data_IF_373419370766
#
_entry.id   IF_373419370766
#
_cell.length_a   1.000
_cell.length_b   1.000
_cell.length_c   1.000
_cell.angle_alpha   90.00
_cell.angle_beta   90.00
_cell.angle_gamma   90.00
#
_symmetry.space_group_name_H-M   'P 1'
#
loop_
_entity.id
_entity.type
_entity.pdbx_description
1 polymer ?
#
# COMPACT_ATOMS: atom_id res chain seq x y z
N UNK A 1 5.99 17.13 -4.09
CA UNK A 1 5.84 16.13 -3.50
C UNK A 1 7.26 15.36 -2.43
N UNK A 2 8.54 15.49 -2.83
CA UNK A 2 10.21 15.29 -2.64
C UNK A 2 9.61 15.59 -1.19
N UNK A 3 9.74 17.09 -0.99
CA UNK A 3 9.76 18.07 0.40
C UNK A 3 8.42 17.62 1.48
N UNK A 4 7.71 17.23 0.89
CA UNK A 4 6.52 16.78 2.00
C UNK A 4 7.36 15.45 2.80
N UNK A 5 8.02 14.44 2.12
CA UNK A 5 8.91 13.26 2.47
C UNK A 5 10.00 13.65 3.87
N UNK A 6 10.26 14.27 3.65
CA UNK A 6 11.38 14.79 5.21
C UNK A 6 12.81 14.06 4.35
N UNK A 7 13.51 13.92 3.42
CA UNK A 7 14.54 13.57 3.10
C UNK A 7 15.71 13.17 4.21
N UNK A 8 15.51 14.43 5.18
CA UNK A 8 16.50 14.45 6.05
C UNK A 8 16.31 13.26 7.22
N UNK A 9 15.08 12.81 6.99
CA UNK A 9 14.55 11.74 7.82
C UNK A 9 15.04 10.28 7.79
N UNK A 10 15.33 10.41 6.13
CA UNK A 10 15.17 8.83 5.12
C UNK A 10 16.58 8.00 5.12
N UNK A 11 16.85 7.15 5.23
CA UNK A 11 18.06 6.10 5.61
C UNK A 11 18.76 6.55 4.23
N UNK A 12 19.96 6.72 3.90
CA UNK A 12 20.51 6.74 2.53
C UNK A 12 20.04 5.83 1.02
N UNK A 13 19.68 4.18 1.54
CA UNK A 13 18.58 3.81 0.51
C UNK A 13 17.34 4.33 0.07
N UNK A 14 16.58 4.71 1.04
CA UNK A 14 15.13 5.64 1.13
C UNK A 14 15.62 6.75 0.27
N UNK A 15 16.81 7.41 0.25
CA UNK A 15 16.95 8.63 -0.82
C UNK A 15 17.72 7.91 -2.19
N UNK A 16 18.23 7.83 -2.09
CA UNK A 16 18.68 6.47 -3.53
C UNK A 16 16.90 6.88 -4.32
N UNK A 17 16.14 5.82 -3.67
CA UNK A 17 15.05 5.07 -4.55
C UNK A 17 14.02 6.89 -4.38
N UNK A 18 13.91 8.03 -3.37
CA UNK A 18 12.82 8.81 -3.35
C UNK A 18 14.16 9.66 -4.90
N UNK A 19 15.32 9.32 -5.29
CA UNK A 19 16.16 10.49 -6.25
C UNK A 19 15.36 9.31 -7.60
N UNK A 20 15.65 8.49 -7.68
CA UNK A 20 14.91 7.82 -9.01
C UNK A 20 14.10 7.00 -8.96
N UNK A 21 12.94 6.88 -8.16
CA UNK A 21 11.43 6.62 -8.34
C UNK A 21 10.50 7.45 -7.94
N UNK A 22 11.08 8.50 -6.98
CA UNK A 22 10.22 9.67 -6.44
C UNK A 22 9.64 9.41 -4.69
N UNK A 23 9.81 7.83 -4.97
CA UNK A 23 9.29 7.43 -3.95
C UNK A 23 9.77 6.58 -3.18
N UNK A 24 9.97 7.00 -1.71
CA UNK A 24 11.56 5.88 -0.86
C UNK A 24 10.90 4.67 -0.52
N UNK A 25 9.57 4.01 -0.34
CA UNK A 25 9.29 2.83 -0.18
C UNK A 25 9.05 2.08 -1.09
N UNK A 26 9.33 1.78 -1.68
CA UNK A 26 9.77 0.63 -2.95
C UNK A 26 10.87 -0.04 -3.17
N UNK A 27 10.54 -1.09 -3.95
CA UNK A 27 11.68 -2.06 -3.78
C UNK A 27 11.67 -3.16 -2.35
N UNK A 28 13.23 -3.25 -1.34
CA UNK A 28 13.02 -4.08 -0.39
C UNK A 28 12.40 -3.23 0.55
N UNK A 29 12.26 -1.84 0.40
CA UNK A 29 11.45 -1.04 1.59
C UNK A 29 10.25 -0.91 1.28
N UNK A 30 9.18 -1.63 0.26
CA UNK A 30 8.15 -2.11 -0.13
C UNK A 30 7.55 -3.20 0.65
N UNK A 31 6.60 -2.82 1.19
CA UNK A 31 5.69 -4.16 2.16
C UNK A 31 4.23 -4.25 1.29
N UNK A 32 3.85 -5.39 0.97
CA UNK A 32 2.67 -5.37 0.73
C UNK A 32 1.73 -5.50 1.62
N UNK A 33 0.35 -4.32 1.62
CA UNK A 33 -0.60 -4.21 2.52
C UNK A 33 -2.09 -3.65 1.93
N UNK A 34 -2.96 -4.24 2.41
CA UNK A 34 -4.49 -3.67 2.23
C UNK A 34 -5.01 -2.76 3.26
N UNK A 35 -5.20 -1.71 2.67
CA UNK A 35 -5.87 -0.73 4.12
C UNK A 35 -7.80 -1.50 4.36
N UNK A 36 -7.53 -1.73 5.52
CA UNK A 36 -8.87 -2.23 5.49
C UNK A 36 -10.12 -0.77 6.61
N UNK A 37 -8.99 0.32 7.16
CA UNK A 37 -9.79 1.21 7.83
C UNK A 37 -9.01 2.30 7.27
N UNK A 38 -9.72 4.04 8.02
CA UNK A 38 -9.00 4.95 8.25
C UNK A 38 -7.98 5.16 9.54
N UNK A 39 -7.45 5.88 9.91
CA UNK A 39 -6.62 6.53 10.74
C UNK A 39 -7.65 5.39 12.17
N UNK A 40 -6.92 5.34 13.09
CA UNK A 40 -7.63 4.80 14.48
C UNK A 40 -6.51 5.23 15.21
N UNK A 41 -6.79 5.70 16.47
CA UNK A 41 -6.17 5.89 17.86
C UNK A 41 -5.66 4.35 18.21
N UNK A 42 -4.66 4.66 18.76
CA UNK A 42 -3.84 3.38 18.82
C UNK A 42 -4.34 2.24 20.14
N UNK A 43 -5.46 2.87 20.78
CA UNK A 43 -6.07 1.89 21.65
C UNK A 43 -7.38 1.16 20.60
N UNK A 44 -8.12 2.04 19.69
CA UNK A 44 -9.07 0.95 19.04
C UNK A 44 -8.28 0.25 18.17
N UNK A 45 -7.32 0.36 17.48
CA UNK A 45 -6.69 -0.21 16.32
C UNK A 45 -6.16 -1.39 17.16
N UNK A 46 -5.91 -1.86 17.82
CA UNK A 46 -5.47 -3.05 18.81
C UNK A 46 -7.03 -3.82 18.96
N UNK A 47 -7.89 -3.41 19.25
CA UNK A 47 -9.41 -3.87 19.62
C UNK A 47 -9.54 -4.12 17.96
N UNK A 48 -9.39 -3.62 16.67
CA UNK A 48 -10.20 -3.90 15.67
C UNK A 48 -9.63 -4.86 14.98
N UNK A 49 -7.94 -4.85 15.61
CA UNK A 49 -7.15 -5.91 15.06
C UNK A 49 -7.99 -7.38 15.84
N UNK A 50 -8.01 -7.69 16.54
CA UNK A 50 -8.32 -8.51 17.33
C UNK A 50 -9.75 -9.53 16.76
N UNK A 51 -10.40 -8.40 16.43
CA UNK A 51 -11.98 -8.56 16.06
C UNK A 51 -11.95 -9.35 14.12
N UNK A 52 -10.89 -8.28 13.55
CA UNK A 52 -11.01 -8.78 12.29
C UNK A 52 -10.08 -9.94 11.97
N UNK A 53 -8.67 -9.98 12.95
CA UNK A 53 -7.71 -11.42 12.45
C UNK A 53 -8.73 -12.60 12.24
N UNK A 54 -9.67 -13.07 13.50
CA UNK A 54 -10.35 -14.53 12.74
C UNK A 54 -11.33 -14.27 11.70
N UNK A 55 -12.02 -13.37 11.35
CA UNK A 55 -12.90 -13.59 10.45
C UNK A 55 -11.61 -13.16 9.22
N UNK A 56 -10.99 -12.54 8.91
CA UNK A 56 -9.77 -12.22 7.82
C UNK A 56 -8.86 -13.52 7.67
N UNK A 57 -8.53 -14.45 8.71
CA UNK A 57 -7.06 -15.40 8.78
C UNK A 57 -7.62 -16.56 7.47
N UNK A 58 -8.73 -16.92 7.60
CA UNK A 58 -9.89 -18.34 6.66
C UNK A 58 -9.73 -17.57 5.77
N UNK A 59 -9.86 -16.44 5.00
CA UNK A 59 -10.48 -15.70 3.99
C UNK A 59 -9.13 -15.71 3.11
N UNK A 60 -8.08 -15.63 3.65
CA UNK A 60 -6.30 -15.18 3.10
C UNK A 60 -6.39 -16.60 2.29
N UNK A 61 -5.66 -16.50 0.73
CA UNK A 61 -5.58 -17.23 0.44
C UNK A 61 -3.56 -17.86 0.15
N UNK A 62 -3.55 -19.25 0.61
CA UNK A 62 -2.49 -19.45 0.62
C UNK A 62 -1.78 -20.91 -0.61
N UNK A 63 -0.87 -19.71 -1.27
CA UNK A 63 -0.45 -18.70 -1.49
C UNK A 63 -1.22 -17.59 -1.82
N UNK A 64 -0.85 -16.06 -1.74
CA UNK A 64 -1.28 -15.15 -1.78
C UNK A 64 -1.03 -14.73 -3.39
N UNK A 65 -2.00 -14.89 -4.47
CA UNK A 65 -1.49 -14.95 -6.03
C UNK A 65 -2.13 -13.53 -6.32
N UNK A 66 -1.24 -12.77 -6.77
CA UNK A 66 -1.78 -11.28 -7.50
C UNK A 66 -1.35 -11.67 -9.25
N UNK A 67 -2.69 -11.68 -9.92
CA UNK A 67 -2.68 -12.14 -11.07
C UNK A 67 -2.76 -10.48 -12.33
N UNK A 68 -3.18 -9.63 -11.32
CA UNK A 68 -2.81 -8.40 -12.36
C UNK A 68 -2.89 -7.24 -11.81
N UNK A 69 -2.30 -6.45 -12.43
CA UNK A 69 -1.59 -4.94 -12.14
C UNK A 69 -3.10 -4.26 -12.57
N UNK A 70 -3.47 -3.29 -12.02
CA UNK A 70 -4.58 -2.12 -12.71
C UNK A 70 -3.83 -0.85 -12.34
N UNK A 71 -4.05 0.32 -13.22
CA UNK A 71 -4.18 1.36 -13.35
C UNK A 71 -5.20 2.31 -13.11
N UNK A 72 -5.27 2.72 -11.96
CA UNK A 72 -6.58 3.71 -11.82
C UNK A 72 -6.25 4.85 -11.72
N UNK A 73 -7.53 6.34 -12.22
CA UNK A 73 -7.37 7.58 -11.87
C UNK A 73 -8.42 7.80 -11.02
N UNK A 74 -7.86 9.18 -10.46
CA UNK A 74 -8.92 9.70 -9.25
C UNK A 74 -9.98 10.30 -10.56
N UNK A 75 -11.35 10.42 -9.70
CA UNK A 75 -12.13 11.28 -10.91
C UNK A 75 -12.48 12.64 -10.02
N UNK A 76 -13.25 13.62 -10.57
CA UNK A 76 -13.31 15.16 -9.82
C UNK A 76 -14.15 14.29 -8.81
N UNK A 77 -14.91 13.71 -8.35
CA UNK A 77 -15.97 13.33 -7.70
C UNK A 77 -14.89 12.55 -6.45
N UNK A 78 -13.66 12.78 -6.49
CA UNK A 78 -12.41 11.48 -5.23
C UNK A 78 -12.42 10.52 -5.40
N UNK A 79 -13.30 9.88 -6.51
CA UNK A 79 -13.27 8.04 -6.78
C UNK A 79 -12.33 7.51 -7.62
N UNK A 80 -11.89 6.80 -7.22
CA UNK A 80 -11.07 5.87 -8.53
C UNK A 80 -11.66 5.12 -9.28
N UNK A 81 -11.47 5.41 -10.54
CA UNK A 81 -11.88 4.73 -12.07
C UNK A 81 -10.78 3.68 -12.42
N UNK A 82 -10.82 2.33 -12.70
CA UNK A 82 -10.01 1.46 -12.77
C UNK A 82 -10.14 2.06 -14.96
N UNK A 83 -8.66 2.54 -15.33
CA UNK A 83 -8.08 3.04 -16.04
C UNK A 83 -7.69 1.48 -17.58
N UNK A 84 -6.66 1.02 -16.64
CA UNK A 84 -6.47 -0.67 -17.55
C UNK A 84 -6.26 -1.84 -16.02
N UNK A 85 -6.67 -2.61 -16.81
CA UNK A 85 -6.10 -3.99 -16.25
C UNK A 85 -5.24 -5.10 -17.01
N UNK A 86 -4.03 -5.12 -16.65
CA UNK A 86 -3.02 -5.91 -16.92
C UNK A 86 -2.87 -7.23 -16.64
N UNK A 87 -2.78 -8.30 -17.37
CA UNK A 87 -2.41 -9.76 -16.48
C UNK A 87 -1.40 -9.69 -15.98
N UNK A 88 -0.87 -10.63 -15.14
CA UNK A 88 0.57 -10.85 -15.19
C UNK A 88 0.47 -12.54 -15.72
N UNK A 89 1.61 -12.39 -16.24
CA UNK A 89 1.62 -13.77 -17.02
C UNK A 89 2.66 -14.31 -17.25
N UNK A 90 3.17 -13.79 -15.76
CA UNK A 90 4.62 -14.51 -15.51
C UNK A 90 4.45 -15.80 -14.16
#
# INVERSE_FOLDING_TARGET
EIARRRPERLSPRQRGYLADWGYPYVMEEFRFHLTLTGDLPEAEAAQVEAVLAPVLAPLLPRPFRIGSLCLFGEAADGRFRLLERVALTG
#
